data_IF_329539723477
#
_entry.id   IF_329539723477
#
_cell.length_a   1.000
_cell.length_b   1.000
_cell.length_c   1.000
_cell.angle_alpha   90.00
_cell.angle_beta   90.00
_cell.angle_gamma   90.00
#
_symmetry.space_group_name_H-M   'P 1'
#
loop_
_entity.id
_entity.type
_entity.pdbx_description
1 polymer ?
#
# COMPACT_ATOMS: atom_id res chain seq x y z
N UNK A 1 55.58 62.83 -45.20
CA UNK A 1 56.41 62.88 -46.41
C UNK A 1 56.94 60.93 -46.29
N UNK A 2 56.78 61.03 -47.70
CA UNK A 2 57.31 59.60 -48.73
C UNK A 2 56.34 58.01 -48.19
N UNK A 3 55.34 58.01 -49.21
CA UNK A 3 55.27 57.04 -50.33
C UNK A 3 55.66 55.35 -49.81
N UNK A 4 54.74 54.75 -49.91
CA UNK A 4 53.93 53.48 -50.79
C UNK A 4 55.24 51.54 -50.98
N UNK A 5 55.14 51.12 -51.32
CA UNK A 5 54.26 49.84 -50.76
C UNK A 5 55.50 48.38 -50.99
N UNK A 6 54.65 47.09 -51.10
CA UNK A 6 55.15 45.58 -51.57
C UNK A 6 55.62 44.74 -50.49
N UNK A 7 55.43 43.66 -50.46
CA UNK A 7 54.93 43.11 -51.40
C UNK A 7 53.85 41.64 -50.94
N UNK A 8 52.90 40.93 -51.41
CA UNK A 8 52.19 39.74 -51.24
C UNK A 8 53.22 38.60 -51.48
N UNK A 9 52.87 37.59 -50.75
CA UNK A 9 53.30 35.99 -51.11
C UNK A 9 52.80 35.29 -50.53
N UNK A 10 52.39 34.17 -51.13
CA UNK A 10 51.30 33.39 -51.47
C UNK A 10 51.49 32.26 -50.63
N UNK A 11 50.14 31.79 -49.84
CA UNK A 11 50.06 30.32 -50.05
C UNK A 11 51.01 29.20 -49.32
N UNK A 12 50.44 28.23 -47.83
CA UNK A 12 51.01 27.31 -47.57
C UNK A 12 49.49 26.60 -46.84
N UNK A 13 48.81 26.00 -47.69
CA UNK A 13 47.53 24.77 -46.77
C UNK A 13 48.31 24.20 -45.62
N UNK A 14 47.65 24.22 -43.96
CA UNK A 14 47.88 23.52 -42.95
C UNK A 14 47.14 22.69 -43.28
N UNK A 15 47.03 21.04 -43.48
CA UNK A 15 46.42 20.17 -43.07
C UNK A 15 46.03 20.06 -41.26
N UNK A 16 44.85 20.63 -41.19
CA UNK A 16 45.23 20.74 -39.19
C UNK A 16 44.24 19.10 -39.27
N UNK A 17 45.19 18.45 -38.77
CA UNK A 17 44.44 16.96 -38.08
C UNK A 17 43.33 17.25 -37.19
N UNK A 18 42.47 16.98 -37.20
CA UNK A 18 41.58 17.19 -36.18
C UNK A 18 41.46 15.66 -35.27
N UNK A 19 41.91 15.71 -34.15
CA UNK A 19 41.97 14.54 -32.78
C UNK A 19 40.44 14.71 -32.34
N UNK A 20 39.68 13.91 -33.27
CA UNK A 20 37.89 13.25 -32.45
C UNK A 20 38.66 12.78 -30.99
N UNK A 21 38.32 13.72 -30.40
CA UNK A 21 38.54 12.64 -28.75
C UNK A 21 37.18 12.41 -28.32
N UNK A 22 36.61 11.26 -28.75
CA UNK A 22 35.24 10.71 -28.39
C UNK A 22 35.65 10.07 -27.01
N UNK A 23 34.68 11.34 -26.32
CA UNK A 23 34.35 10.93 -25.06
C UNK A 23 33.51 9.76 -24.73
N UNK A 24 33.59 9.03 -24.56
CA UNK A 24 32.56 7.91 -24.02
C UNK A 24 32.51 7.75 -22.79
N UNK A 25 30.92 8.58 -22.76
CA UNK A 25 30.14 8.74 -21.07
C UNK A 25 29.94 6.98 -20.79
N UNK A 26 30.66 6.46 -19.83
CA UNK A 26 30.19 5.11 -19.01
C UNK A 26 28.28 5.69 -18.52
N UNK A 27 27.53 5.57 -19.10
CA UNK A 27 26.78 5.44 -18.26
C UNK A 27 26.73 3.67 -17.04
N UNK A 28 26.95 4.68 -16.01
CA UNK A 28 26.50 3.55 -14.85
C UNK A 28 25.12 3.58 -14.82
N UNK A 29 24.34 2.26 -15.05
CA UNK A 29 23.41 1.88 -14.97
C UNK A 29 23.15 1.33 -13.61
N UNK A 30 22.60 2.19 -12.84
CA UNK A 30 22.70 2.23 -11.26
C UNK A 30 21.33 1.06 -11.72
N UNK A 31 22.38 -0.78 -10.90
CA UNK A 31 21.35 -1.37 -10.79
C UNK A 31 21.02 -1.79 -9.20
N UNK A 32 19.42 -1.42 -9.35
CA UNK A 32 18.74 -0.89 -7.77
C UNK A 32 19.08 -2.63 -7.18
N UNK A 33 19.59 -2.45 -5.59
CA UNK A 33 19.52 -2.93 -4.86
C UNK A 33 18.76 -4.04 -4.37
N UNK A 34 18.99 -5.56 -4.91
CA UNK A 34 17.63 -6.33 -4.45
C UNK A 34 17.20 -6.02 -3.31
N UNK A 35 15.66 -6.46 -3.46
CA UNK A 35 15.41 -6.56 -1.93
C UNK A 35 14.65 -7.86 -1.58
N UNK A 36 15.32 -9.14 -1.91
CA UNK A 36 15.24 -10.49 -1.46
C UNK A 36 15.42 -10.57 0.47
N UNK A 37 15.90 -9.54 1.20
CA UNK A 37 16.25 -9.69 2.14
C UNK A 37 15.48 -8.50 3.15
N UNK A 38 14.96 -8.37 4.20
CA UNK A 38 13.96 -7.79 5.08
C UNK A 38 14.89 -7.76 6.65
N UNK A 39 15.34 -7.46 7.45
CA UNK A 39 15.58 -6.91 9.00
C UNK A 39 14.20 -6.48 9.34
N UNK A 40 14.09 -7.65 10.57
CA UNK A 40 12.89 -7.26 11.66
C UNK A 40 13.63 -5.80 12.55
N UNK A 41 13.32 -4.72 12.26
CA UNK A 41 13.05 -4.07 12.87
C UNK A 41 12.45 -3.74 14.06
N UNK A 42 11.38 -3.82 14.30
CA UNK A 42 10.04 -3.66 15.21
C UNK A 42 8.83 -5.03 15.39
N UNK A 43 9.08 -5.31 16.38
CA UNK A 43 7.39 -6.37 16.71
C UNK A 43 7.12 -5.97 18.02
N UNK A 44 5.70 -5.93 18.04
CA UNK A 44 4.69 -5.67 18.89
C UNK A 44 3.49 -6.54 18.99
N UNK A 45 4.03 -7.48 20.07
CA UNK A 45 3.21 -8.52 19.98
C UNK A 45 3.36 -9.97 19.79
N UNK A 46 2.44 -10.50 18.92
CA UNK A 46 2.56 -12.21 18.49
C UNK A 46 3.07 -11.72 16.67
N UNK A 47 4.52 -11.91 16.80
CA UNK A 47 4.66 -11.71 15.11
C UNK A 47 5.86 -13.13 15.10
N UNK A 48 5.42 -13.63 13.92
CA UNK A 48 6.40 -15.22 13.50
C UNK A 48 7.05 -15.32 12.28
N UNK A 49 7.84 -16.11 12.14
CA UNK A 49 8.66 -15.95 11.00
C UNK A 49 8.23 -17.49 10.92
N UNK A 50 7.76 -18.04 9.14
CA UNK A 50 7.34 -18.74 8.63
C UNK A 50 8.42 -19.25 7.51
N UNK A 51 8.90 -20.60 7.83
CA UNK A 51 10.03 -21.17 6.60
C UNK A 51 9.23 -22.24 6.10
N UNK A 52 9.70 -22.84 4.89
CA UNK A 52 9.23 -23.94 4.32
C UNK A 52 9.81 -24.92 5.18
N UNK A 53 9.25 -26.19 5.29
CA UNK A 53 9.38 -27.31 5.87
C UNK A 53 9.81 -27.05 7.42
N UNK A 54 9.22 -25.91 7.95
CA UNK A 54 9.80 -26.12 9.59
C UNK A 54 8.26 -25.52 10.46
N UNK A 55 8.31 -25.25 12.10
CA UNK A 55 7.26 -24.67 12.37
C UNK A 55 7.79 -23.25 12.82
N UNK A 56 6.43 -22.72 12.40
CA UNK A 56 6.62 -20.89 13.00
C UNK A 56 7.13 -20.65 14.23
N UNK A 57 8.43 -20.13 14.18
CA UNK A 57 8.81 -19.46 15.49
C UNK A 57 8.80 -17.94 15.50
N UNK A 58 8.92 -17.55 17.13
CA UNK A 58 8.80 -15.75 17.37
C UNK A 58 9.74 -15.44 16.55
N UNK A 59 9.41 -14.35 15.54
CA UNK A 59 10.25 -13.12 15.44
C UNK A 59 10.76 -12.20 16.43
N UNK A 60 12.11 -11.81 16.10
CA UNK A 60 13.40 -10.75 17.16
C UNK A 60 13.76 -9.76 16.64
N UNK A 61 14.01 -8.93 17.03
CA UNK A 61 14.62 -7.82 16.18
C UNK A 61 15.71 -8.05 15.83
N UNK A 62 16.33 -7.73 14.84
CA UNK A 62 17.34 -7.67 13.98
C UNK A 62 17.88 -9.17 13.30
N UNK A 63 15.95 -9.84 13.48
CA UNK A 63 15.79 -11.34 12.88
C UNK A 63 15.97 -11.10 11.19
N UNK A 64 16.82 -11.94 10.51
CA UNK A 64 16.64 -11.41 8.73
C UNK A 64 15.53 -12.34 8.51
N UNK A 65 14.79 -11.42 7.45
CA UNK A 65 13.59 -12.46 6.74
C UNK A 65 14.16 -12.63 4.97
N UNK A 66 14.03 -13.88 4.39
CA UNK A 66 15.06 -14.07 3.26
C UNK A 66 13.92 -14.39 2.33
N UNK A 67 13.99 -14.55 0.93
CA UNK A 67 13.38 -15.35 0.09
C UNK A 67 12.94 -16.40 0.59
N UNK A 68 11.39 -17.05 0.43
CA UNK A 68 11.45 -18.30 1.00
C UNK A 68 10.76 -18.27 2.42
N UNK A 69 10.98 -17.33 3.38
CA UNK A 69 10.03 -16.90 4.49
C UNK A 69 9.40 -15.86 4.05
N UNK A 70 8.45 -15.98 5.27
CA UNK A 70 7.33 -15.43 5.62
C UNK A 70 7.15 -14.64 6.83
N UNK A 71 6.35 -13.45 7.28
CA UNK A 71 6.42 -12.94 8.35
C UNK A 71 4.60 -12.97 8.73
N UNK A 72 4.02 -13.15 9.65
CA UNK A 72 3.36 -13.77 10.18
C UNK A 72 2.71 -12.89 11.31
N UNK A 73 1.66 -11.86 11.67
CA UNK A 73 1.30 -11.81 12.84
C UNK A 73 0.19 -11.87 13.06
N UNK A 74 0.05 -11.48 14.53
CA UNK A 74 -1.56 -11.83 15.27
C UNK A 74 -2.65 -10.63 14.98
N UNK A 75 -3.48 -11.24 16.25
CA UNK A 75 -4.55 -10.08 16.26
C UNK A 75 -4.47 -8.96 16.46
N UNK A 76 -3.48 -8.68 17.41
CA UNK A 76 -3.20 -6.77 18.05
C UNK A 76 -1.67 -6.82 18.22
N UNK A 77 -1.17 -7.70 16.62
CA UNK A 77 0.39 -7.81 16.46
C UNK A 77 0.66 -6.58 14.77
N UNK A 78 1.85 -6.50 15.35
CA UNK A 78 2.67 -5.49 14.40
C UNK A 78 4.13 -5.60 14.22
N UNK A 79 4.40 -5.81 13.00
CA UNK A 79 6.12 -5.98 12.80
C UNK A 79 6.68 -4.34 11.71
N UNK A 80 7.93 -4.47 11.89
CA UNK A 80 8.52 -3.56 11.04
C UNK A 80 9.75 -4.06 10.59
N UNK A 81 9.63 -4.13 9.49
CA UNK A 81 10.84 -4.97 8.25
C UNK A 81 11.44 -3.29 8.02
N UNK A 82 12.78 -3.45 8.10
CA UNK A 82 13.60 -2.57 7.44
C UNK A 82 14.71 -3.05 6.25
N UNK A 83 14.45 -2.81 5.32
CA UNK A 83 15.77 -3.19 3.78
C UNK A 83 16.68 -2.71 3.52
N UNK A 84 17.83 -3.22 3.00
CA UNK A 84 18.76 -2.77 2.80
C UNK A 84 19.02 -1.26 1.83
N UNK A 85 18.28 -1.19 1.22
CA UNK A 85 18.01 0.39 0.59
C UNK A 85 17.32 1.13 1.04
N UNK A 86 16.76 0.97 2.70
CA UNK A 86 16.19 1.75 3.41
C UNK A 86 14.40 1.72 2.89
N UNK A 87 14.16 1.49 2.03
CA UNK A 87 12.93 0.98 2.41
C UNK A 87 12.31 0.18 3.24
N UNK A 88 11.47 0.69 3.48
CA UNK A 88 10.46 0.43 4.98
C UNK A 88 9.43 -0.66 4.80
N UNK A 89 8.62 -1.68 5.15
CA UNK A 89 7.73 -2.11 5.07
C UNK A 89 6.73 -2.69 6.75
N UNK A 90 5.64 -2.45 7.01
CA UNK A 90 5.22 -2.40 8.30
C UNK A 90 3.76 -3.17 8.11
N UNK A 91 4.00 -4.05 8.99
CA UNK A 91 3.09 -4.86 8.97
C UNK A 91 1.47 -5.00 10.03
N UNK A 92 0.53 -4.40 9.43
CA UNK A 92 -0.77 -4.44 10.39
C UNK A 92 -0.92 -5.72 11.67
N UNK A 93 -2.14 -6.12 12.20
CA UNK A 93 -2.42 -7.48 12.44
C UNK A 93 -2.82 -8.28 11.56
N UNK A 94 -2.70 -9.63 11.35
CA UNK A 94 -3.69 -10.63 10.53
C UNK A 94 -3.10 -10.88 9.38
N UNK A 95 -1.86 -10.22 9.55
CA UNK A 95 -1.11 -10.20 8.09
C UNK A 95 -0.18 -11.32 7.70
N UNK A 96 0.35 -11.94 7.16
CA UNK A 96 0.95 -12.62 5.78
C UNK A 96 1.69 -12.26 4.76
N UNK A 97 3.01 -12.10 5.43
CA UNK A 97 3.78 -11.12 4.43
C UNK A 97 4.99 -12.00 3.52
N UNK A 98 5.40 -11.97 2.50
CA UNK A 98 6.42 -13.38 1.59
C UNK A 98 7.39 -12.14 1.12
N UNK A 99 8.39 -12.71 0.50
CA UNK A 99 8.98 -12.32 -0.63
C UNK A 99 8.64 -13.00 -1.99
N UNK A 100 9.06 -12.63 -2.97
CA UNK A 100 8.93 -13.46 -4.24
C UNK A 100 10.09 -13.43 -4.78
N UNK A 101 10.55 -14.23 -5.65
CA UNK A 101 11.66 -14.35 -6.63
C UNK A 101 11.94 -13.15 -7.12
N UNK A 102 11.32 -12.09 -7.58
CA UNK A 102 12.10 -11.07 -7.95
C UNK A 102 12.66 -10.06 -7.12
N UNK A 103 13.09 -9.10 -7.42
CA UNK A 103 14.16 -8.44 -7.15
C UNK A 103 13.64 -7.33 -5.97
N UNK A 104 12.26 -7.18 -6.16
CA UNK A 104 11.33 -6.13 -5.52
C UNK A 104 10.05 -6.55 -5.76
N UNK A 105 9.63 -7.86 -5.58
CA UNK A 105 8.35 -8.17 -5.39
C UNK A 105 7.92 -8.93 -3.92
N UNK A 106 6.73 -8.56 -3.45
CA UNK A 106 6.41 -8.83 -2.25
C UNK A 106 5.21 -9.19 -2.15
N UNK A 107 4.68 -10.35 -1.32
CA UNK A 107 3.54 -10.57 -1.45
C UNK A 107 2.67 -10.34 -0.17
N UNK A 108 1.66 -10.32 -0.33
CA UNK A 108 0.81 -9.77 0.75
C UNK A 108 -0.78 -10.89 0.57
N UNK A 109 -0.68 -12.31 1.40
CA UNK A 109 -1.61 -12.57 1.44
C UNK A 109 -2.82 -12.74 2.27
N UNK A 110 -2.79 -12.13 3.07
CA UNK A 110 -3.78 -11.20 3.54
C UNK A 110 -3.47 -9.85 4.81
N UNK A 111 -3.96 -9.25 5.38
CA UNK A 111 -4.04 -8.08 6.35
C UNK A 111 -3.69 -6.85 5.37
N UNK A 112 -2.83 -6.07 6.46
CA UNK A 112 -2.54 -4.93 5.65
C UNK A 112 -1.40 -4.66 6.07
N UNK A 113 -0.50 -3.38 5.27
CA UNK A 113 1.23 -3.16 4.96
C UNK A 113 1.00 -1.60 4.76
N UNK A 114 2.19 -1.27 5.36
CA UNK A 114 2.20 0.32 4.79
C UNK A 114 3.65 0.14 4.23
N UNK A 115 4.30 0.75 3.16
CA UNK A 115 5.23 0.34 2.42
C UNK A 115 5.80 2.07 2.37
N UNK A 116 6.94 2.20 2.64
CA UNK A 116 7.67 3.49 2.24
C UNK A 116 8.83 3.28 1.55
N UNK A 117 9.32 3.43 0.80
CA UNK A 117 10.14 3.37 -0.84
C UNK A 117 10.81 4.84 -0.71
N UNK A 118 12.14 5.11 -0.39
CA UNK A 118 12.68 6.12 -0.29
C UNK A 118 12.81 6.77 -1.70
N UNK A 119 12.57 8.44 -1.70
CA UNK A 119 12.32 9.26 -2.73
C UNK A 119 13.72 8.88 -3.77
N UNK A 120 13.27 8.70 -5.13
CA UNK A 120 14.20 8.10 -6.05
C UNK A 120 14.35 6.30 -6.17
N UNK A 121 13.95 6.02 -5.09
CA UNK A 121 13.99 4.63 -5.25
C UNK A 121 13.06 3.75 -6.15
N UNK A 122 14.00 2.40 -6.66
CA UNK A 122 13.21 1.50 -7.67
C UNK A 122 11.91 1.57 -7.07
N UNK A 123 11.16 1.03 -8.24
CA UNK A 123 9.68 0.31 -7.93
C UNK A 123 9.61 -0.96 -6.86
N UNK A 124 8.82 -0.94 -6.17
CA UNK A 124 8.59 -1.76 -4.74
C UNK A 124 6.98 -2.50 -5.54
N UNK A 125 7.14 -3.87 -5.78
CA UNK A 125 5.50 -4.17 -6.17
C UNK A 125 5.08 -5.46 -4.98
N UNK A 126 3.50 -4.97 -5.02
CA UNK A 126 3.30 -5.95 -3.87
C UNK A 126 1.90 -6.61 -4.62
N UNK A 127 1.95 -7.92 -4.85
CA UNK A 127 1.27 -8.65 -5.14
C UNK A 127 0.35 -9.49 -4.30
N UNK A 128 -0.49 -9.70 -4.57
CA UNK A 128 -1.97 -10.19 -4.24
C UNK A 128 -2.40 -11.30 -4.94
N UNK A 129 -3.72 -12.45 -4.74
CA UNK A 129 -3.90 -13.45 -5.28
C UNK A 129 -5.03 -12.48 -6.83
N UNK A 130 -5.08 -11.40 -6.65
CA UNK A 130 -6.45 -10.23 -7.59
C UNK A 130 -5.73 -9.28 -8.28
N UNK A 131 -4.44 -8.92 -7.41
CA UNK A 131 -4.11 -7.24 -8.05
C UNK A 131 -2.88 -7.34 -7.41
N UNK A 132 -1.90 -6.78 -8.46
CA UNK A 132 -0.68 -6.16 -7.82
C UNK A 132 -0.57 -4.05 -7.87
N UNK A 133 -0.36 -4.00 -6.63
CA UNK A 133 -0.04 -2.84 -6.60
C UNK A 133 1.74 -2.78 -6.41
N UNK A 134 2.23 -0.99 -7.21
CA UNK A 134 3.15 -0.92 -7.31
C UNK A 134 3.23 0.59 -6.94
N UNK A 135 4.82 0.77 -5.80
CA UNK A 135 5.12 2.27 -5.42
C UNK A 135 6.58 2.39 -5.97
N UNK A 136 7.02 3.76 -6.61
CA UNK A 136 7.99 4.11 -6.73
C UNK A 136 8.47 5.30 -6.29
N UNK A 137 9.08 5.34 -5.30
CA UNK A 137 9.49 6.34 -4.33
C UNK A 137 8.49 6.95 -3.88
N UNK A 138 7.94 6.86 -3.05
CA UNK A 138 7.02 7.08 -1.79
C UNK A 138 6.57 6.27 -0.79
N UNK A 139 5.20 6.40 -0.07
CA UNK A 139 4.34 5.81 1.14
C UNK A 139 2.74 5.80 0.35
N UNK A 140 2.85 4.35 0.80
CA UNK A 140 1.68 4.19 0.18
C UNK A 140 1.17 3.00 1.24
N UNK A 141 -0.15 2.93 1.77
CA UNK A 141 -1.12 1.79 2.34
C UNK A 141 -1.49 0.52 1.27
N UNK A 142 -1.60 -0.63 1.93
CA UNK A 142 -2.18 -1.34 1.24
C UNK A 142 -2.85 -2.43 1.84
N UNK A 143 -4.23 -3.38 1.48
CA UNK A 143 -4.83 -4.04 2.26
C UNK A 143 -5.72 -4.41 1.72
N UNK A 144 -5.47 -6.04 2.04
CA UNK A 144 -6.33 -7.37 1.36
C UNK A 144 -7.98 -7.68 1.46
N UNK A 145 -8.34 -6.74 2.50
CA UNK A 145 -9.86 -7.06 3.19
C UNK A 145 -10.50 -6.66 2.34
N UNK A 146 -12.23 -7.00 2.20
CA UNK A 146 -13.32 -6.58 1.09
C UNK A 146 -13.30 -4.98 1.86
N UNK A 147 -13.60 -4.28 0.61
CA UNK A 147 -12.69 -3.79 -0.37
C UNK A 147 -11.21 -4.03 -0.35
N UNK A 148 -10.79 -5.00 -1.44
CA UNK A 148 -8.89 -4.28 -1.12
C UNK A 148 -8.76 -2.72 -1.87
N UNK A 149 -8.11 -2.70 -1.04
CA UNK A 149 -7.26 -0.80 -0.82
C UNK A 149 -5.91 -0.60 -1.47
N UNK A 150 -6.27 0.37 -1.88
CA UNK A 150 -4.58 0.89 -2.61
C UNK A 150 -4.44 2.35 -1.74
N UNK A 151 -4.23 2.78 -0.71
CA UNK A 151 -3.44 4.40 -0.45
C UNK A 151 -2.65 4.95 -0.63
N UNK A 152 -2.33 6.10 -1.52
CA UNK A 152 -0.42 6.60 -1.62
C UNK A 152 -1.09 7.71 -0.96
N UNK A 153 0.01 7.77 0.33
CA UNK A 153 0.06 8.93 1.41
C UNK A 153 0.67 10.26 0.17
N UNK A 154 1.88 9.72 -0.43
CA UNK A 154 2.87 10.17 -1.46
C UNK A 154 3.54 9.86 -2.10
N UNK A 155 3.93 10.25 -3.25
CA UNK A 155 4.54 9.65 -4.37
C UNK A 155 3.44 9.61 -4.95
N UNK A 156 3.72 8.40 -6.11
CA UNK A 156 2.79 7.53 -7.56
C UNK A 156 3.33 6.11 -7.32
N UNK A 157 1.85 5.33 -7.10
CA UNK A 157 1.47 4.42 -7.16
C UNK A 157 0.61 3.64 -8.32
N UNK A 158 1.24 2.61 -8.63
CA UNK A 158 0.46 1.48 -9.51
C UNK A 158 -0.82 0.43 -9.37
N UNK A 159 -1.94 0.15 -10.08
CA UNK A 159 -2.58 -0.62 -9.56
C UNK A 159 -3.23 -1.23 -10.35
N UNK A 160 -2.97 -2.66 -10.46
CA UNK A 160 -3.90 -3.40 -11.79
C UNK A 160 -4.32 -4.75 -10.93
N UNK A 161 -5.00 -5.47 -11.80
CA UNK A 161 -5.68 -6.84 -11.60
C UNK A 161 -3.79 -7.89 -12.05
N UNK A 162 -3.74 -8.79 -11.23
CA UNK A 162 -2.55 -9.52 -11.27
C UNK A 162 -2.69 -10.27 -12.95
N UNK A 163 -0.97 -9.89 -13.19
CA UNK A 163 -0.75 -10.33 -14.36
C UNK A 163 -1.47 -9.46 -16.12
N UNK A 164 -2.11 -8.77 -15.26
CA UNK A 164 -2.15 -6.92 -16.20
C UNK A 164 -1.76 -5.62 -16.03
N UNK A 165 -0.43 -6.20 -16.38
CA UNK A 165 0.24 -4.58 -15.67
C UNK A 165 -0.31 -3.71 -17.60
N UNK A 166 -0.97 -4.07 -17.88
CA UNK A 166 -1.54 -3.12 -19.70
C UNK A 166 -2.53 -1.99 -18.91
N UNK A 167 -3.16 -2.83 -18.29
CA UNK A 167 -4.47 -2.24 -17.14
C UNK A 167 -3.90 -1.35 -15.98
N UNK A 168 -3.25 -0.92 -15.58
CA UNK A 168 -2.66 -0.01 -14.87
C UNK A 168 -3.30 0.93 -14.45
N UNK A 169 -3.98 1.56 -13.46
CA UNK A 169 -4.27 3.02 -12.80
C UNK A 169 -3.12 3.65 -12.24
N UNK A 170 -2.86 5.07 -12.56
CA UNK A 170 -2.04 5.53 -11.63
C UNK A 170 -2.97 6.65 -10.81
N UNK A 171 -1.96 6.06 -9.43
CA UNK A 171 -2.41 6.46 -8.00
C UNK A 171 -1.76 7.82 -8.02
N UNK A 172 -1.90 8.89 -7.85
CA UNK A 172 -1.11 10.29 -6.76
C UNK A 172 -1.49 9.87 -5.02
N UNK A 173 -0.17 10.84 -4.49
CA UNK A 173 -0.46 11.29 -3.18
C UNK A 173 -1.28 11.71 -3.26
N UNK A 174 -2.92 11.29 -1.74
CA UNK A 174 -3.62 11.70 -1.59
C UNK A 174 -4.60 10.95 -2.39
N UNK A 175 -4.68 10.00 -3.29
CA UNK A 175 -5.47 9.51 -4.25
C UNK A 175 -5.60 7.83 -3.58
N UNK A 176 -6.52 7.23 -3.47
CA UNK A 176 -6.68 5.59 -2.85
C UNK A 176 -8.15 5.02 -4.50
N UNK A 177 -7.64 3.82 -4.80
CA UNK A 177 -8.36 2.88 -5.90
C UNK A 177 -8.54 1.94 -4.95
N UNK A 178 -9.81 1.20 -4.89
CA UNK A 178 -10.08 -0.04 -4.85
C UNK A 178 -10.12 -1.02 -5.40
N UNK A 179 -10.12 -2.08 -5.15
CA UNK A 179 -10.73 -3.39 -5.62
C UNK A 179 -12.27 -3.95 -4.95
N UNK A 180 -13.53 -3.50 -5.89
CA UNK A 180 -14.80 -3.86 -4.85
C UNK A 180 -15.04 -5.45 -5.33
N UNK A 181 -16.21 -5.55 -4.48
CA UNK A 181 -16.15 -7.26 -4.60
C UNK A 181 -16.91 -7.68 -6.00
N UNK A 182 -16.98 -7.03 -6.45
CA UNK A 182 -17.36 -7.34 -8.03
C UNK A 182 -16.58 -7.58 -9.06
N UNK A 183 -15.21 -7.29 -8.36
CA UNK A 183 -13.63 -7.54 -9.30
C UNK A 183 -13.62 -6.60 -9.89
N UNK A 184 -14.04 -4.93 -9.63
CA UNK A 184 -13.87 -3.68 -10.41
C UNK A 184 -12.57 -3.06 -9.87
N UNK A 185 -11.61 -2.79 -10.77
CA UNK A 185 -10.40 -1.70 -10.11
C UNK A 185 -11.06 0.15 -10.24
N UNK A 186 -11.94 0.57 -9.16
CA UNK A 186 -12.43 2.28 -9.29
C UNK A 186 -11.42 3.32 -9.53
N UNK A 187 -11.91 4.19 -10.40
CA UNK A 187 -10.90 5.09 -10.39
C UNK A 187 -10.52 5.69 -9.23
N UNK A 188 -9.02 6.40 -9.53
CA UNK A 188 -8.59 7.00 -8.15
C UNK A 188 -9.59 8.33 -7.48
N UNK A 189 -9.93 7.91 -6.06
CA UNK A 189 -10.48 9.17 -5.47
C UNK A 189 -9.87 9.00 -4.42
N UNK A 190 -9.77 11.23 -3.96
CA UNK A 190 -9.08 11.52 -2.98
C UNK A 190 -9.25 11.02 -1.73
N UNK A 191 -8.99 10.72 -0.62
CA UNK A 191 -8.86 10.77 0.73
C UNK A 191 -8.35 11.34 1.61
N UNK A 192 -8.88 11.80 2.70
CA UNK A 192 -8.23 12.52 3.85
C UNK A 192 -7.12 11.72 4.35
N UNK A 193 -5.94 12.22 4.15
CA UNK A 193 -4.00 11.83 4.29
C UNK A 193 -4.21 12.19 5.95
N UNK A 194 -4.67 13.35 6.44
CA UNK A 194 -4.39 13.89 7.73
C UNK A 194 -5.32 12.64 8.53
N UNK A 195 -6.25 12.68 8.25
CA UNK A 195 -6.96 11.37 9.03
C UNK A 195 -6.46 9.98 9.30
N UNK A 196 -5.73 9.91 7.87
CA UNK A 196 -4.83 8.22 8.05
C UNK A 196 -3.79 8.82 9.03
N UNK A 197 -3.00 10.00 8.76
CA UNK A 197 -1.90 10.44 10.30
C UNK A 197 -2.03 9.68 11.34
N UNK A 198 -3.56 10.73 11.30
CA UNK A 198 -4.28 10.26 13.08
C UNK A 198 -4.62 8.93 13.27
N UNK A 199 -4.98 8.41 12.67
CA UNK A 199 -5.65 7.18 13.35
C UNK A 199 -5.34 5.71 12.55
N UNK A 200 -3.93 5.96 11.59
CA UNK A 200 -3.60 4.57 11.25
C UNK A 200 -2.31 3.96 12.53
N UNK A 201 -2.41 2.70 12.84
CA UNK A 201 -1.67 1.87 13.64
C UNK A 201 -0.37 1.69 13.22
N UNK A 202 -0.46 1.28 11.71
CA UNK A 202 0.87 1.19 10.91
C UNK A 202 1.66 2.69 10.81
N UNK A 203 1.16 3.54 11.31
CA UNK A 203 1.65 5.00 11.54
C UNK A 203 2.05 5.12 13.07
N UNK A 204 1.16 5.20 13.95
CA UNK A 204 1.16 5.40 14.97
C UNK A 204 1.93 4.70 16.41
N UNK A 205 2.17 3.58 15.76
CA UNK A 205 2.53 2.46 16.82
C UNK A 205 3.87 2.11 16.73
N UNK A 206 5.16 3.05 15.79
CA UNK A 206 5.84 3.09 15.50
C UNK A 206 6.79 4.67 15.24
N UNK A 207 8.18 4.59 15.04
CA UNK A 207 8.92 5.51 14.49
C UNK A 207 8.34 6.36 13.70
N UNK A 208 8.38 7.94 13.63
CA UNK A 208 8.39 8.76 12.26
C UNK A 208 8.89 8.11 11.37
N UNK A 209 8.25 8.52 10.50
CA UNK A 209 8.35 7.70 8.42
C UNK A 209 9.27 8.66 8.18
N UNK A 210 10.42 8.14 7.72
CA UNK A 210 11.55 9.17 6.61
C UNK A 210 10.82 10.65 5.85
N UNK A 211 9.69 9.68 5.07
CA UNK A 211 9.06 10.34 3.90
C UNK A 211 7.82 11.24 4.49
N UNK A 212 7.68 11.59 5.71
CA UNK A 212 6.87 12.11 7.19
C UNK A 212 6.83 13.64 5.91
N UNK A 213 7.85 14.19 6.09
CA UNK A 213 7.68 15.66 5.62
C UNK A 213 7.15 15.84 4.19
N UNK A 214 7.16 14.47 3.14
CA UNK A 214 6.59 14.94 2.05
C UNK A 214 5.00 14.42 2.02
N UNK A 215 4.70 13.38 3.03
CA UNK A 215 2.81 13.39 3.49
C UNK A 215 2.80 14.55 3.65
N UNK A 216 3.12 15.11 4.80
CA UNK A 216 2.88 16.57 5.45
C UNK A 216 2.45 17.58 4.08
N UNK A 217 2.92 17.43 2.63
CA UNK A 217 2.97 18.01 1.77
C UNK A 217 1.41 18.13 1.07
N UNK A 218 1.62 16.88 1.02
CA UNK A 218 0.14 16.33 0.79
C UNK A 218 -1.11 16.86 1.34
N UNK A 219 -1.10 16.62 2.42
CA UNK A 219 -1.94 16.83 3.64
C UNK A 219 -2.18 18.70 3.30
N UNK A 220 -0.95 19.19 3.35
CA UNK A 220 -1.04 21.05 3.26
C UNK A 220 -1.66 21.67 1.97
N UNK A 221 -1.30 20.49 0.98
CA UNK A 221 -2.11 20.57 -0.52
C UNK A 221 -3.24 20.42 -0.61
N UNK A 222 -3.97 19.34 0.32
CA UNK A 222 -5.69 19.22 0.54
C UNK A 222 -6.31 20.06 1.17
N UNK A 223 -5.31 20.57 2.44
CA UNK A 223 -6.13 21.84 2.94
C UNK A 223 -6.37 23.35 2.36
N UNK A 224 -5.49 23.30 1.10
CA UNK A 224 -5.13 24.57 0.54
C UNK A 224 -5.97 24.39 -0.39
N UNK A 225 -6.68 22.98 -1.64
CA UNK A 225 -7.72 23.02 -1.84
C UNK A 225 -8.62 23.30 -1.38
N UNK A 226 -9.04 22.86 -0.20
CA UNK A 226 -10.54 22.90 0.52
C UNK A 226 -10.87 23.95 0.93
N UNK A 227 -9.43 25.03 1.26
CA UNK A 227 -9.71 26.45 1.85
C UNK A 227 -10.03 27.48 0.11
N UNK A 228 -9.64 27.07 -0.88
CA UNK A 228 -9.71 27.62 -2.66
C UNK A 228 -11.36 26.96 -2.61
N UNK A 229 -11.62 25.74 -3.02
CA UNK A 229 -12.84 25.47 -3.55
C UNK A 229 -14.34 26.19 -2.89
N UNK A 230 -14.32 26.47 -1.48
CA UNK A 230 -15.12 27.03 -1.21
C UNK A 230 -16.60 26.14 -0.67
N UNK A 231 -17.77 26.44 -0.39
CA UNK A 231 -18.69 25.64 -0.50
C UNK A 231 -18.96 24.46 -1.39
N UNK A 232 -18.42 24.36 -2.68
CA UNK A 232 -18.54 23.57 -3.79
C UNK A 232 -17.66 22.47 -4.19
N UNK A 233 -16.68 22.24 -2.66
CA UNK A 233 -16.05 21.17 -2.99
C UNK A 233 -16.21 19.89 -2.98
N UNK A 234 -15.82 19.04 -3.85
CA UNK A 234 -15.74 17.12 -3.89
C UNK A 234 -15.45 16.79 -2.43
N UNK A 235 -16.10 16.37 -1.79
CA UNK A 235 -15.71 16.14 -0.48
C UNK A 235 -14.42 14.82 -0.73
N UNK A 236 -13.68 15.25 0.24
CA UNK A 236 -12.63 13.96 0.62
C UNK A 236 -13.63 12.97 0.82
N UNK A 237 -13.13 11.51 0.38
CA UNK A 237 -13.45 10.27 1.63
C UNK A 237 -13.07 10.76 2.87
N UNK A 238 -13.94 11.18 4.01
CA UNK A 238 -13.76 11.59 4.81
C UNK A 238 -14.63 10.57 5.96
N UNK A 239 -14.92 9.55 5.68
CA UNK A 239 -15.59 8.90 6.42
C UNK A 239 -14.55 7.89 7.25
N UNK A 240 -14.71 7.97 8.57
CA UNK A 240 -13.33 6.92 8.88
C UNK A 240 -13.81 5.44 8.47
N UNK A 241 -14.85 4.79 8.09
CA UNK A 241 -14.64 3.42 7.33
C UNK A 241 -14.51 3.03 6.65
N UNK A 242 -14.19 4.58 5.35
CA UNK A 242 -13.82 4.50 4.11
C UNK A 242 -12.05 4.17 4.28
N UNK A 243 -11.53 5.00 5.31
CA UNK A 243 -9.86 5.17 5.33
C UNK A 243 -9.37 4.20 6.03
N UNK A 244 -10.49 3.83 7.70
CA UNK A 244 -9.58 3.36 8.62
C UNK A 244 -9.68 1.73 8.40
N UNK A 245 -10.88 1.03 7.76
CA UNK A 245 -10.89 -0.41 7.74
C UNK A 245 -9.74 -0.99 6.81
N UNK A 246 -8.93 -0.18 6.08
CA UNK A 246 -8.03 -0.76 5.99
C UNK A 246 -6.38 -0.33 6.61
N UNK A 247 -6.31 0.00 8.40
CA UNK A 247 -5.46 0.11 9.33
C UNK A 247 -6.03 -0.70 10.04
N UNK A 248 -6.95 -0.92 10.49
CA UNK A 248 -7.46 -1.58 12.23
C UNK A 248 -7.90 -2.71 11.18
N UNK A 249 -6.87 -3.90 10.57
CA UNK A 249 -7.40 -5.61 10.52
C UNK A 249 -7.55 -6.32 11.77
N UNK A 250 -7.19 -5.27 13.21
CA UNK A 250 -7.61 -6.36 14.53
C UNK A 250 -9.17 -6.37 14.03
N UNK A 251 -9.76 -7.68 14.32
CA UNK A 251 -11.15 -8.42 14.47
C UNK A 251 -12.00 -7.32 15.47
N UNK A 252 -11.33 -6.67 16.19
CA UNK A 252 -12.18 -5.60 17.12
C UNK A 252 -12.52 -4.29 16.47
N UNK A 253 -11.93 -3.87 15.28
CA UNK A 253 -12.51 -2.63 14.98
C UNK A 253 -14.06 -2.30 14.88
N UNK A 254 -14.43 -2.61 15.81
CA UNK A 254 -15.88 -2.32 16.13
C UNK A 254 -16.84 -1.48 15.22
N UNK A 255 -17.53 -1.38 14.30
CA UNK A 255 -18.87 -0.55 13.87
C UNK A 255 -19.87 -0.39 14.98
N UNK A 256 -19.81 0.87 15.68
CA UNK A 256 -20.75 1.52 16.37
C UNK A 256 -22.14 1.44 15.73
N UNK A 257 -22.58 0.39 16.17
CA UNK A 257 -24.11 0.75 15.76
C UNK A 257 -24.94 1.77 15.57
N UNK A 258 -25.49 1.94 14.10
CA UNK A 258 -26.64 2.51 13.96
C UNK A 258 -27.67 1.43 13.67
N UNK A 259 -28.54 1.22 14.46
CA UNK A 259 -29.40 0.78 14.58
C UNK A 259 -30.72 1.49 13.99
N UNK A 260 -31.01 1.23 12.46
CA UNK A 260 -32.11 1.24 12.23
C UNK A 260 -32.83 0.84 10.28
N UNK A 261 -33.19 -0.35 10.70
CA UNK A 261 -33.84 -0.49 9.38
C UNK A 261 -34.18 -2.03 9.78
N UNK A 262 -35.13 -2.52 10.78
CA UNK A 262 -36.09 -3.81 10.64
C UNK A 262 -37.28 -3.62 10.25
N UNK A 263 -37.33 -3.86 8.44
CA UNK A 263 -38.82 -3.99 8.01
C UNK A 263 -39.60 -5.28 8.31
N UNK A 264 -40.19 -4.93 9.20
CA UNK A 264 -41.12 -5.47 10.25
C UNK A 264 -42.25 -6.54 8.47
N UNK A 265 -42.16 -7.70 8.79
CA UNK A 265 -42.81 -8.74 8.28
C UNK A 265 -44.38 -8.20 8.31
N UNK A 266 -44.88 -7.71 7.54
CA UNK A 266 -46.28 -7.61 8.16
C UNK A 266 -46.97 -9.21 8.04
N UNK A 267 -47.37 -9.29 9.14
CA UNK A 267 -48.32 -10.77 9.13
C UNK A 267 -49.48 -10.55 9.20
N UNK A 268 -50.34 -11.07 8.24
CA UNK A 268 -52.03 -10.90 7.71
C UNK A 268 -52.39 -12.21 8.68
N UNK A 269 -53.67 -11.69 9.46
CA UNK A 269 -53.73 -12.35 10.43
C UNK A 269 -54.91 -13.75 9.61
N UNK A 270 -55.21 -15.19 9.90
CA UNK A 270 -55.80 -15.98 9.41
C UNK A 270 -56.40 -16.64 10.69
N UNK A 271 -57.35 -16.82 10.99
CA UNK A 271 -58.18 -16.90 12.31
C UNK A 271 -58.15 -18.39 12.80
N UNK A 272 -58.28 -17.91 14.09
CA UNK A 272 -58.85 -18.51 15.31
C UNK A 272 -59.94 -20.18 14.91
N UNK A 273 -58.60 -21.34 15.95
CA UNK A 273 -59.58 -22.41 16.32
C UNK A 273 -59.50 -22.45 17.92
N UNK A 274 -60.70 -22.37 18.44
CA UNK A 274 -61.12 -22.66 20.05
C UNK A 274 -60.89 -24.23 20.53
N UNK A 275 -60.27 -24.31 21.88
CA UNK A 275 -59.40 -25.54 22.13
C UNK A 275 -60.74 -26.42 22.90
N UNK A 276 -59.36 -27.55 23.60
CA UNK A 276 -60.13 -28.68 24.28
C UNK A 276 -61.18 -29.75 24.23
N UNK A 277 -61.13 -30.96 24.94
CA UNK A 277 -59.73 -31.35 26.21
C UNK A 277 -59.42 -32.76 26.32
N UNK A 278 -57.80 -32.42 27.22
CA UNK A 278 -57.59 -33.71 27.61
C UNK A 278 -58.55 -35.08 27.96
N UNK A 279 -57.44 -36.11 27.99
CA UNK A 279 -57.88 -37.57 28.15
C UNK A 279 -56.03 -38.25 28.83
N UNK A 280 -55.82 -38.61 29.70
CA UNK A 280 -54.82 -39.88 30.38
C UNK A 280 -55.48 -40.65 31.54
N UNK A 281 -55.49 -41.92 31.84
CA UNK A 281 -54.36 -42.65 31.54
C UNK A 281 -54.51 -44.34 31.13
N UNK A 282 -53.52 -44.96 31.26
CA UNK A 282 -53.14 -46.22 31.41
C UNK A 282 -52.98 -47.36 31.10
N UNK A 283 -52.57 -48.37 31.69
CA UNK A 283 -52.21 -50.09 31.81
C UNK A 283 -51.18 -50.49 30.65
N UNK A 284 -50.36 -51.49 31.11
CA UNK A 284 -49.69 -52.27 30.38
C UNK A 284 -50.83 -53.35 30.45
N UNK A 285 -51.07 -54.84 30.09
CA UNK A 285 -49.63 -56.22 29.95
C UNK A 285 -49.36 -56.51 28.12
N UNK A 286 -48.71 -57.76 28.01
CA UNK A 286 -48.22 -58.90 28.43
C UNK A 286 -46.97 -59.47 27.64
#
# INVERSE_FOLDING_TARGET
MNKIPTKRLNGTTLVRYGTLLALAAAIEVVTGASLHQARVSQVIQDVRLLRAHAAPRPAVVNDTVTLGEAVRTGTASRAELTFSDLTITRLGANTIFSFEKGARDLDLTSGAILLQVPPGGAAVHVNTAAVTAAITGGTALFATGPPTKFMVLEGIGTFYPAGHPEKAVQVHGGEMVMLTADGRITQPTKFDVKLVLETSRLILDFPPLANLPLIMAVVNRQLADQQAAGANSSPLARNLVDVIDTTDQDANSNPILVSDRIPVPSVNPSPSVSPSPSVSPSVSPS
#
